data_IF_740467269962
#
_entry.id   IF_740467269962
#
_cell.length_a   1.000
_cell.length_b   1.000
_cell.length_c   1.000
_cell.angle_alpha   90.00
_cell.angle_beta   90.00
_cell.angle_gamma   90.00
#
_symmetry.space_group_name_H-M   'P 1'
#
loop_
_entity.id
_entity.type
_entity.pdbx_description
1 polymer ?
#
# COMPACT_ATOMS: atom_id res chain seq x y z
N UNK A 1 -28.42 13.88 4.95
CA UNK A 1 -28.41 12.64 5.13
C UNK A 1 -27.60 11.21 4.75
N UNK A 2 -27.02 10.40 5.71
CA UNK A 2 -26.10 9.76 5.97
C UNK A 2 -26.00 8.56 5.08
N UNK A 3 -24.59 8.74 4.28
CA UNK A 3 -24.42 6.83 3.31
C UNK A 3 -24.50 6.49 4.16
N UNK A 4 -24.84 4.79 3.89
CA UNK A 4 -24.51 3.46 4.57
C UNK A 4 -23.37 2.95 3.17
N UNK A 5 -22.54 2.23 3.84
CA UNK A 5 -21.56 1.39 2.92
C UNK A 5 -21.12 0.27 3.37
N UNK A 6 -21.36 -0.95 3.42
CA UNK A 6 -20.38 -2.25 3.25
C UNK A 6 -19.55 -2.42 3.15
N UNK A 7 -18.55 -3.18 4.66
CA UNK A 7 -17.45 -3.23 4.83
C UNK A 7 -17.39 -4.58 4.94
N UNK A 8 -16.21 -5.50 4.90
CA UNK A 8 -16.02 -6.77 4.61
C UNK A 8 -14.63 -6.91 5.58
N UNK A 9 -14.07 -8.45 6.23
CA UNK A 9 -12.86 -9.00 6.31
C UNK A 9 -12.47 -9.29 5.51
N UNK A 10 -12.78 -9.87 4.16
CA UNK A 10 -12.78 -10.18 2.74
C UNK A 10 -12.57 -9.15 1.65
N UNK A 11 -11.68 -9.62 1.22
CA UNK A 11 -11.64 -7.89 -0.03
C UNK A 11 -13.65 -8.07 -0.89
N UNK A 12 -13.54 -7.03 -1.35
CA UNK A 12 -14.79 -7.06 -2.15
C UNK A 12 -14.49 -6.39 -3.23
N UNK A 13 -13.15 -6.02 -3.56
CA UNK A 13 -12.59 -6.10 -4.77
C UNK A 13 -11.02 -6.22 -4.74
N UNK A 14 -10.39 -6.80 -5.71
CA UNK A 14 -8.78 -7.32 -5.93
C UNK A 14 -8.43 -6.41 -7.61
N UNK A 15 -7.48 -5.83 -7.70
CA UNK A 15 -6.80 -5.13 -8.69
C UNK A 15 -5.37 -5.52 -8.38
N UNK A 16 -4.87 -6.19 -9.20
CA UNK A 16 -3.47 -6.75 -9.29
C UNK A 16 -3.00 -6.01 -10.44
N UNK A 17 -1.34 -5.76 -10.36
CA UNK A 17 -0.74 -5.55 -11.57
C UNK A 17 0.76 -5.87 -11.47
N UNK A 18 1.04 -6.30 -12.91
CA UNK A 18 2.50 -7.06 -12.65
C UNK A 18 3.31 -6.56 -14.07
N UNK A 19 4.93 -6.74 -13.94
CA UNK A 19 5.88 -5.73 -14.77
C UNK A 19 6.77 -7.01 -14.71
N UNK A 20 6.80 -7.19 -15.96
CA UNK A 20 8.32 -8.43 -16.27
C UNK A 20 9.38 -7.84 -16.25
N UNK A 21 10.68 -8.63 -15.42
CA UNK A 21 11.84 -7.90 -14.81
C UNK A 21 12.71 -8.64 -16.22
N UNK A 22 13.43 -7.68 -16.76
CA UNK A 22 14.10 -7.64 -18.14
C UNK A 22 15.36 -7.92 -17.68
N UNK A 23 16.07 -9.27 -17.93
CA UNK A 23 17.59 -9.45 -17.65
C UNK A 23 18.31 -8.42 -17.91
N UNK A 24 19.46 -8.26 -16.40
CA UNK A 24 20.06 -7.17 -16.77
C UNK A 24 19.58 -5.60 -16.21
N UNK A 25 17.77 -5.12 -16.35
CA UNK A 25 17.42 -4.49 -15.99
C UNK A 25 17.84 -3.85 -14.26
N UNK A 26 17.87 -2.53 -14.42
CA UNK A 26 18.37 -2.29 -13.22
C UNK A 26 17.62 -2.03 -11.80
N UNK A 27 17.22 -2.62 -11.09
CA UNK A 27 16.62 -2.92 -10.14
C UNK A 27 15.94 -1.69 -8.90
N UNK A 28 16.80 -0.67 -9.07
CA UNK A 28 16.73 0.71 -8.48
C UNK A 28 15.78 1.87 -9.76
N UNK A 29 16.15 1.62 -10.42
CA UNK A 29 14.87 1.72 -11.69
C UNK A 29 13.72 1.37 -11.91
N UNK A 30 13.82 -0.27 -11.47
CA UNK A 30 12.24 -1.05 -11.26
C UNK A 30 11.68 -0.65 -10.15
N UNK A 31 12.37 -0.13 -8.98
CA UNK A 31 11.71 -0.17 -7.97
C UNK A 31 11.00 1.33 -7.59
N UNK A 32 12.01 2.30 -8.19
CA UNK A 32 11.64 3.43 -8.70
C UNK A 32 10.07 3.39 -9.32
N UNK A 33 9.71 2.85 -10.72
CA UNK A 33 8.53 2.54 -11.64
C UNK A 33 7.76 1.61 -10.25
N UNK A 34 7.76 0.79 -9.68
CA UNK A 34 6.94 0.39 -8.90
C UNK A 34 6.15 1.28 -8.01
N UNK A 35 6.79 2.04 -7.56
CA UNK A 35 6.60 3.42 -6.18
C UNK A 35 5.54 4.26 -7.17
N UNK A 36 6.35 4.38 -8.28
CA UNK A 36 5.37 5.28 -8.76
C UNK A 36 4.18 5.06 -9.83
N UNK A 37 3.90 3.68 -9.70
CA UNK A 37 2.62 3.05 -10.42
C UNK A 37 1.77 3.17 -9.19
N UNK A 38 2.48 2.62 -8.10
CA UNK A 38 1.42 2.69 -6.72
C UNK A 38 1.01 3.85 -6.32
N UNK A 39 1.91 4.86 -6.70
CA UNK A 39 0.97 6.52 -6.51
C UNK A 39 0.33 7.03 -7.10
N UNK A 40 0.54 6.68 -8.86
CA UNK A 40 -0.65 6.80 -9.68
C UNK A 40 -1.70 5.99 -9.44
N UNK A 41 -1.84 4.57 -9.24
CA UNK A 41 -3.17 3.95 -8.58
C UNK A 41 -3.77 4.95 -7.52
N UNK A 42 -3.03 5.32 -6.50
CA UNK A 42 -3.45 5.75 -5.44
C UNK A 42 -3.58 7.42 -4.90
N UNK A 43 -3.53 8.25 -6.13
CA UNK A 43 -3.32 9.20 -6.01
C UNK A 43 -4.73 10.05 -6.35
N UNK A 44 -4.80 11.03 -5.06
CA UNK A 44 -5.92 11.72 -4.50
C UNK A 44 -6.83 10.98 -4.32
N UNK A 45 -7.28 10.03 -3.51
CA UNK A 45 -8.08 8.98 -2.65
C UNK A 45 -7.70 7.96 -2.12
N UNK A 46 -6.29 7.18 -1.54
CA UNK A 46 -6.06 6.94 -0.74
C UNK A 46 -4.33 7.39 -0.16
N UNK A 47 -4.27 7.34 1.46
CA UNK A 47 -2.87 7.66 2.26
C UNK A 47 -2.13 6.81 3.02
N UNK A 48 -1.30 6.30 2.64
CA UNK A 48 -0.69 5.30 3.45
C UNK A 48 -0.47 6.05 5.00
N UNK A 49 -1.09 5.33 6.12
CA UNK A 49 -0.38 5.53 7.62
C UNK A 49 0.42 4.99 8.28
N UNK A 50 0.66 3.56 7.68
CA UNK A 50 1.15 2.59 7.72
C UNK A 50 1.62 1.74 6.44
N UNK A 51 3.32 1.97 6.68
CA UNK A 51 4.38 1.20 5.51
C UNK A 51 5.24 0.52 5.76
N UNK A 52 4.91 -0.71 5.88
CA UNK A 52 5.78 -1.85 6.13
C UNK A 52 6.59 -2.35 4.77
N UNK A 53 8.19 -2.46 4.90
CA UNK A 53 8.84 -3.17 3.81
C UNK A 53 9.90 -4.18 4.05
N UNK A 54 10.74 -4.76 3.48
CA UNK A 54 11.50 -5.83 3.78
C UNK A 54 12.72 -5.59 2.30
N UNK A 55 13.92 -5.65 2.91
CA UNK A 55 15.02 -5.26 2.60
C UNK A 55 15.75 -6.60 2.22
N UNK A 56 16.03 -7.03 1.28
CA UNK A 56 16.98 -8.26 1.07
C UNK A 56 18.53 -8.12 0.57
N UNK A 57 19.71 -8.74 0.82
CA UNK A 57 20.43 -9.28 -0.19
C UNK A 57 20.19 -10.51 -1.39
N UNK A 58 20.47 -10.37 -2.61
CA UNK A 58 20.00 -10.71 -3.29
C UNK A 58 21.53 -11.36 -4.31
N UNK A 59 21.57 -12.46 -4.60
CA UNK A 59 22.15 -12.87 -6.03
C UNK A 59 21.90 -12.20 -6.94
N UNK A 60 22.47 -11.15 -7.94
CA UNK A 60 22.24 -10.49 -9.23
C UNK A 60 22.08 -11.83 -10.31
N UNK A 61 22.75 -12.51 -9.94
CA UNK A 61 22.22 -13.39 -11.45
C UNK A 61 21.26 -15.10 -10.66
N UNK A 62 21.38 -15.06 -9.79
CA UNK A 62 20.52 -15.66 -8.81
C UNK A 62 19.41 -15.17 -8.02
N UNK A 63 18.38 -13.99 -8.46
CA UNK A 63 17.41 -13.20 -8.13
C UNK A 63 16.71 -14.17 -7.24
N UNK A 64 16.82 -14.01 -5.60
CA UNK A 64 15.69 -14.86 -4.81
C UNK A 64 15.72 -16.19 -4.68
N UNK A 65 16.46 -17.00 -5.46
CA UNK A 65 16.69 -18.35 -4.98
C UNK A 65 17.67 -18.76 -3.92
N UNK A 66 17.31 -18.89 -2.78
CA UNK A 66 17.57 -19.84 -2.00
C UNK A 66 18.05 -18.74 -0.78
N UNK A 67 17.47 -18.12 0.00
CA UNK A 67 17.40 -17.82 1.36
C UNK A 67 17.64 -15.94 1.13
N UNK A 68 16.59 -15.16 0.66
CA UNK A 68 16.65 -13.94 1.40
C UNK A 68 16.99 -13.84 2.26
N UNK A 69 17.71 -13.39 3.05
CA UNK A 69 18.51 -12.83 4.77
C UNK A 69 18.09 -11.35 4.31
N UNK A 70 17.25 -11.22 5.65
CA UNK A 70 17.28 -9.85 5.34
C UNK A 70 18.23 -8.90 5.53
N UNK A 71 18.21 -8.07 4.63
CA UNK A 71 19.21 -7.10 4.73
C UNK A 71 19.74 -6.36 6.17
N UNK A 72 18.57 -6.09 6.95
CA UNK A 72 18.57 -5.33 7.98
C UNK A 72 17.25 -5.76 8.45
N UNK A 73 16.84 -5.67 9.95
CA UNK A 73 15.68 -5.77 10.27
C UNK A 73 14.66 -5.29 9.75
N UNK A 74 13.21 -5.50 9.41
CA UNK A 74 12.39 -4.88 8.19
C UNK A 74 12.00 -3.64 9.01
N UNK A 75 11.45 -2.73 8.18
CA UNK A 75 11.11 -1.30 8.21
C UNK A 75 9.83 -0.84 8.69
N UNK A 76 9.06 -0.15 9.19
CA UNK A 76 7.62 0.53 9.48
C UNK A 76 7.99 1.97 9.58
N UNK A 77 7.64 2.39 8.35
CA UNK A 77 6.73 4.37 8.44
C UNK A 77 5.74 4.11 9.08
N UNK A 78 5.47 5.07 10.30
CA UNK A 78 4.09 5.02 10.63
C UNK A 78 3.63 6.48 11.08
N UNK A 79 2.60 6.91 10.89
CA UNK A 79 2.12 8.06 11.34
C UNK A 79 1.67 8.12 12.63
N UNK A 80 2.07 9.12 13.70
CA UNK A 80 1.70 8.88 15.37
C UNK A 80 0.39 8.45 15.41
N UNK A 81 -0.39 7.64 16.15
CA UNK A 81 -1.58 7.39 16.28
C UNK A 81 -2.54 8.72 16.41
N UNK A 82 -3.57 8.50 15.83
CA UNK A 82 -4.76 10.16 15.91
C UNK A 82 -5.31 9.54 17.26
N UNK A 83 -6.25 8.34 17.17
CA UNK A 83 -7.11 7.81 17.82
C UNK A 83 -6.79 6.30 18.16
N UNK A 84 -7.02 6.02 19.15
CA UNK A 84 -7.35 4.52 19.61
C UNK A 84 -7.27 3.46 18.18
N UNK A 85 -8.33 3.97 17.68
CA UNK A 85 -9.09 3.16 17.15
C UNK A 85 -8.72 3.05 15.90
N UNK A 86 -7.61 3.50 15.72
CA UNK A 86 -6.18 3.11 14.12
C UNK A 86 -5.55 2.72 15.13
N UNK A 87 -5.49 1.11 14.65
CA UNK A 87 -4.15 0.27 14.95
C UNK A 87 -3.33 0.08 13.66
N UNK A 88 -1.81 0.89 13.70
CA UNK A 88 -1.22 0.82 12.57
C UNK A 88 -0.01 -0.26 13.51
N UNK A 89 -0.06 -2.03 12.59
CA UNK A 89 0.64 -2.91 12.91
C UNK A 89 1.70 -2.98 12.42
N UNK A 90 2.65 -3.85 12.37
CA UNK A 90 3.87 -3.95 11.84
C UNK A 90 3.29 -5.40 10.95
N UNK A 91 4.04 -5.08 9.78
CA UNK A 91 3.95 -5.89 8.52
C UNK A 91 5.10 -6.82 9.08
N UNK A 92 6.06 -6.92 9.50
CA UNK A 92 7.25 -7.97 9.98
C UNK A 92 7.63 -7.79 11.32
N UNK A 93 7.77 -8.92 11.95
CA UNK A 93 7.94 -8.89 13.18
C UNK A 93 9.59 -8.40 13.57
N UNK A 94 9.62 -7.62 14.31
CA UNK A 94 11.01 -6.78 14.44
C UNK A 94 11.46 -5.82 13.75
N UNK A 95 10.48 -4.74 13.35
CA UNK A 95 10.94 -3.83 12.19
C UNK A 95 11.43 -3.02 13.24
N UNK A 96 12.59 -2.02 12.78
CA UNK A 96 12.62 -0.81 13.05
C UNK A 96 11.21 0.40 12.58
N UNK A 97 10.99 0.96 13.44
CA UNK A 97 9.89 1.81 13.58
C UNK A 97 10.28 3.19 13.59
N UNK A 98 9.63 4.06 12.38
CA UNK A 98 10.46 5.79 11.81
C UNK A 98 8.67 6.28 11.57
N UNK A 99 8.57 6.50 13.01
CA UNK A 99 7.63 7.56 12.93
C UNK A 99 7.24 9.20 12.13
N UNK A 100 6.53 9.31 11.53
CA UNK A 100 6.16 10.96 10.56
C UNK A 100 4.85 11.23 10.88
N UNK A 101 5.09 12.31 10.82
CA UNK A 101 3.54 13.32 10.70
C UNK A 101 2.80 12.89 9.37
N UNK A 102 3.31 12.86 8.47
CA UNK A 102 2.78 12.56 7.08
C UNK A 102 3.32 11.25 6.68
N UNK A 103 2.88 10.48 5.74
CA UNK A 103 3.54 9.43 4.76
C UNK A 103 3.06 9.92 3.38
N UNK A 104 3.46 10.26 2.05
CA UNK A 104 3.17 10.18 0.69
C UNK A 104 4.42 9.32 -0.02
N UNK A 105 3.86 9.67 -0.97
CA UNK A 105 5.13 8.76 -2.02
C UNK A 105 6.52 9.39 -1.69
N UNK A 106 6.77 10.42 -1.66
CA UNK A 106 7.95 11.20 -1.51
C UNK A 106 8.73 10.22 -0.30
N UNK A 107 7.91 10.40 0.76
CA UNK A 107 8.44 10.04 2.16
C UNK A 107 8.82 8.32 1.89
N UNK A 108 7.65 7.60 1.34
CA UNK A 108 8.52 6.09 1.00
C UNK A 108 9.31 6.00 0.00
N UNK A 109 9.77 6.80 -0.94
CA UNK A 109 10.68 6.62 -1.79
C UNK A 109 11.81 7.26 -1.02
N UNK A 110 12.06 8.00 -0.53
CA UNK A 110 13.35 8.86 0.56
C UNK A 110 13.49 7.34 1.37
N UNK A 111 12.78 6.70 2.05
CA UNK A 111 13.23 5.75 2.97
C UNK A 111 13.47 4.51 2.17
N UNK A 112 12.83 4.12 1.26
CA UNK A 112 13.16 2.92 0.69
C UNK A 112 15.05 2.86 -0.27
N UNK A 113 15.28 4.21 -0.47
CA UNK A 113 16.32 4.69 -1.22
C UNK A 113 17.22 4.46 -0.31
N UNK A 114 17.05 5.12 0.98
CA UNK A 114 17.63 5.36 1.84
C UNK A 114 18.58 4.34 2.58
N UNK A 115 17.66 3.18 2.39
CA UNK A 115 17.63 1.52 2.90
C UNK A 115 18.68 0.48 1.38
N UNK A 116 18.29 0.99 0.63
CA UNK A 116 18.86 0.18 -0.51
C UNK A 116 20.46 1.11 -0.88
N UNK A 117 21.03 1.99 -0.47
CA UNK A 117 22.09 2.79 -0.22
C UNK A 117 22.74 1.96 1.01
N UNK A 118 22.19 1.24 1.29
CA UNK A 118 23.11 0.24 2.47
C UNK A 118 23.99 -1.45 1.57
N UNK A 119 25.28 -0.98 2.50
CA UNK A 119 26.36 -2.19 1.78
C UNK A 119 25.59 -3.20 1.87
N UNK A 120 26.13 -3.66 0.41
CA UNK A 120 25.35 -5.29 0.49
C UNK A 120 26.88 -6.17 0.57
N UNK A 121 26.93 -7.71 1.26
CA UNK A 121 28.25 -8.03 1.04
C UNK A 121 29.04 -8.02 -0.25
N UNK A 122 29.93 -8.61 -0.66
CA UNK A 122 30.64 -8.60 -1.99
C UNK A 122 30.24 -10.02 -2.56
N UNK A 123 29.35 -9.44 -3.91
CA UNK A 123 28.77 -10.20 -5.14
C UNK A 123 27.07 -9.93 -4.79
N UNK A 124 26.94 -9.43 -3.59
CA UNK A 124 25.38 -9.67 -3.75
C UNK A 124 24.97 -7.80 -3.62
N UNK A 125 23.78 -7.35 -3.94
CA UNK A 125 22.91 -6.56 -3.60
C UNK A 125 21.96 -6.34 -3.06
N UNK A 126 21.48 -5.15 -2.77
CA UNK A 126 20.24 -4.80 -1.86
C UNK A 126 19.34 -3.92 -2.68
N UNK A 127 17.86 -4.90 -2.43
CA UNK A 127 17.32 -4.84 -3.12
C UNK A 127 15.93 -4.84 -2.28
N UNK A 128 14.41 -3.92 -2.68
CA UNK A 128 13.77 -4.02 -1.95
C UNK A 128 12.49 -5.39 -2.44
N UNK A 129 12.20 -6.28 -1.17
CA UNK A 129 11.73 -7.81 -1.89
C UNK A 129 9.85 -7.45 -1.35
N UNK A 130 9.59 -6.99 -0.80
CA UNK A 130 8.03 -7.15 -0.15
C UNK A 130 7.78 -5.16 0.55
N UNK A 131 6.85 -5.09 -0.39
CA UNK A 131 5.91 -3.45 0.51
C UNK A 131 4.51 -3.72 0.92
N UNK A 132 4.26 -3.66 2.08
CA UNK A 132 2.54 -3.65 2.97
C UNK A 132 2.55 -2.03 3.23
N UNK A 133 1.14 -1.70 2.77
CA UNK A 133 0.12 -0.78 3.39
C UNK A 133 -0.71 -1.12 4.20
N UNK A 134 -0.11 -1.37 6.16
CA UNK A 134 -0.70 -1.58 7.08
C UNK A 134 -1.42 -0.68 7.50
N UNK A 135 -2.45 -0.04 7.23
CA UNK A 135 -3.12 1.18 7.65
C UNK A 135 -3.13 2.43 6.70
N UNK A 136 -4.21 2.91 5.87
CA UNK A 136 -4.63 3.86 4.71
C UNK A 136 -5.84 4.50 5.47
N UNK A 137 -5.69 6.30 4.81
CA UNK A 137 -6.74 6.80 5.10
C UNK A 137 -7.22 7.11 3.86
N UNK A 138 -8.41 6.85 3.51
CA UNK A 138 -9.11 6.98 2.21
C UNK A 138 -10.21 8.14 1.94
N UNK A 139 -10.35 8.66 0.69
CA UNK A 139 -11.02 9.76 0.76
C UNK A 139 -12.93 9.26 0.06
N UNK A 140 -13.90 9.66 0.88
CA UNK A 140 -14.73 9.63 0.06
C UNK A 140 -15.02 10.24 -1.14
N UNK A 141 -15.78 10.34 -1.78
CA UNK A 141 -16.23 10.37 -2.93
C UNK A 141 -17.48 11.48 -2.86
N UNK A 142 -17.58 11.32 -1.56
CA UNK A 142 -19.29 12.37 -0.86
C UNK A 142 -18.27 13.23 0.27
N UNK A 143 -19.11 14.48 0.02
CA UNK A 143 -19.50 15.18 1.12
C UNK A 143 -19.99 15.07 2.63
N UNK A 144 -20.68 13.86 2.53
CA UNK A 144 -21.54 13.15 3.53
C UNK A 144 -20.92 12.08 4.30
N UNK A 145 -20.80 12.29 5.96
CA UNK A 145 -20.62 11.16 6.46
C UNK A 145 -21.17 9.92 5.86
N UNK A 146 -20.25 8.94 6.03
CA UNK A 146 -19.90 7.79 5.78
C UNK A 146 -20.56 6.85 6.79
N UNK A 147 -21.36 6.14 7.46
CA UNK A 147 -21.67 4.54 8.45
C UNK A 147 -21.19 3.61 7.79
N UNK A 148 -20.61 2.70 8.23
CA UNK A 148 -20.26 1.43 7.74
C UNK A 148 -21.05 0.42 8.70
N UNK A 149 -21.71 0.02 7.57
CA UNK A 149 -22.38 -1.36 7.70
C UNK A 149 -21.60 -2.69 7.59
N UNK A 150 -21.45 -3.53 9.08
CA UNK A 150 -20.63 -4.67 9.88
C UNK A 150 -21.76 -5.90 9.46
N UNK A 151 -21.25 -7.05 9.25
CA UNK A 151 -21.84 -8.23 9.92
C UNK A 151 -21.86 -7.69 11.54
N UNK A 152 -22.86 -7.94 12.34
CA UNK A 152 -23.56 -8.55 13.81
C UNK A 152 -23.51 -6.70 14.41
N UNK A 153 -22.22 -5.61 14.33
CA UNK A 153 -22.76 -4.72 15.55
C UNK A 153 -22.25 -3.63 14.34
N UNK A 154 -22.90 -2.46 14.62
CA UNK A 154 -22.31 -1.08 13.45
C UNK A 154 -21.83 -0.54 14.59
N UNK A 155 -20.29 -0.35 13.52
CA UNK A 155 -19.32 0.33 13.88
C UNK A 155 -18.98 2.23 13.68
N UNK A 156 -18.77 2.55 14.20
CA UNK A 156 -18.50 4.60 14.25
C UNK A 156 -17.31 4.33 12.81
N UNK A 157 -17.78 5.23 11.66
CA UNK A 157 -16.58 5.43 10.95
C UNK A 157 -15.64 6.17 11.85
N UNK A 158 -14.13 5.89 11.90
CA UNK A 158 -13.16 7.08 12.15
C UNK A 158 -13.46 8.13 10.97
N UNK A 159 -13.42 9.15 11.52
CA UNK A 159 -13.03 10.20 10.31
C UNK A 159 -11.91 11.34 10.75
N UNK A 160 -11.64 12.04 9.91
CA UNK A 160 -10.45 13.23 10.26
C UNK A 160 -11.13 14.63 9.35
N UNK A 161 -10.60 15.75 9.67
CA UNK A 161 -10.98 16.74 8.43
C UNK A 161 -9.15 16.69 7.99
N UNK A 162 -8.57 16.87 6.99
CA UNK A 162 -7.40 17.32 6.61
C UNK A 162 -7.48 18.44 5.14
N UNK A 163 -7.17 19.39 5.88
CA UNK A 163 -7.24 20.83 4.87
C UNK A 163 -8.65 21.22 3.86
N UNK A 164 -9.27 20.40 5.36
CA UNK A 164 -10.96 21.17 5.16
C UNK A 164 -11.62 19.83 4.09
N UNK A 165 -11.01 18.73 3.94
CA UNK A 165 -11.25 17.30 3.09
C UNK A 165 -11.50 16.26 4.47
N UNK A 166 -12.60 15.27 4.42
CA UNK A 166 -12.68 14.65 5.41
C UNK A 166 -12.26 13.28 4.39
N UNK A 167 -11.63 12.46 5.49
CA UNK A 167 -10.59 11.53 5.50
C UNK A 167 -11.05 10.56 5.98
N UNK A 168 -11.41 9.56 5.94
CA UNK A 168 -11.97 7.90 6.61
C UNK A 168 -10.64 6.98 6.78
N UNK A 169 -10.88 6.70 8.34
CA UNK A 169 -9.91 6.13 9.01
C UNK A 169 -10.56 4.29 8.97
N UNK A 170 -9.97 3.37 8.39
CA UNK A 170 -10.36 2.31 8.82
C UNK A 170 -10.04 1.83 10.39
N UNK A 171 -11.32 1.33 10.64
CA UNK A 171 -11.33 0.70 12.21
C UNK A 171 -10.07 -0.20 11.61
N UNK A 172 -9.51 -1.07 13.09
CA UNK A 172 -8.56 -2.35 12.96
C UNK A 172 -9.79 -3.06 14.19
N UNK A 173 -10.41 -2.71 15.03
CA UNK A 173 -10.67 -3.69 15.82
C UNK A 173 -12.32 -4.31 15.33
N UNK A 174 -11.96 -5.69 14.97
CA UNK A 174 -13.52 -6.19 14.46
C UNK A 174 -13.64 -6.85 12.64
N UNK A 175 -14.57 -6.76 12.50
CA UNK A 175 -14.85 -7.51 11.08
C UNK A 175 -14.45 -6.45 10.15
N UNK A 176 -14.94 -5.57 10.11
CA UNK A 176 -14.21 -4.27 8.55
C UNK A 176 -12.67 -4.18 9.26
N UNK A 177 -12.44 -4.90 7.95
CA UNK A 177 -10.95 -4.59 7.80
C UNK A 177 -10.81 -3.07 7.00
N UNK A 178 -9.11 -2.39 7.15
CA UNK A 178 -9.19 -1.11 6.70
C UNK A 178 -9.57 -0.92 5.49
N UNK A 179 -9.93 0.28 5.05
CA UNK A 179 -10.74 0.53 3.71
C UNK A 179 -9.90 0.00 1.88
N UNK A 180 -8.42 0.50 2.49
CA UNK A 180 -7.69 -0.59 1.24
C UNK A 180 -6.95 -1.58 2.14
N UNK A 181 -5.92 -2.18 1.78
CA UNK A 181 -4.92 -2.33 1.74
C UNK A 181 -4.02 -2.91 0.44
N UNK A 182 -2.65 -2.65 0.37
CA UNK A 182 -1.78 -2.27 -0.80
C UNK A 182 -0.69 -3.62 -0.34
N UNK A 183 -0.36 -4.79 -1.23
CA UNK A 183 1.14 -5.34 -1.41
C UNK A 183 1.63 -5.15 -2.58
N UNK A 184 2.89 -5.14 -2.39
CA UNK A 184 4.15 -5.11 -3.69
C UNK A 184 5.16 -5.87 -3.62
N UNK A 185 5.44 -7.02 -4.52
CA UNK A 185 6.54 -7.82 -4.25
C UNK A 185 7.50 -7.46 -5.74
N UNK A 186 8.56 -7.91 -5.10
CA UNK A 186 9.86 -7.57 -6.89
C UNK A 186 10.20 -9.25 -6.20
N UNK A 187 9.97 -10.01 -7.44
CA UNK A 187 10.47 -11.31 -7.62
C UNK A 187 11.70 -11.31 -8.79
N UNK A 188 12.16 -13.08 -8.62
CA UNK A 188 12.82 -13.01 -10.06
C UNK A 188 12.05 -12.94 -11.12
N UNK A 189 12.53 -12.11 -12.32
CA UNK A 189 11.25 -11.67 -13.79
C UNK A 189 10.04 -11.37 -13.05
N UNK A 190 9.84 -11.04 -11.86
CA UNK A 190 8.15 -10.44 -12.22
C UNK A 190 8.16 -9.24 -10.93
N UNK A 191 8.32 -8.12 -11.35
CA UNK A 191 7.44 -6.84 -10.24
C UNK A 191 6.51 -6.88 -10.17
N UNK A 192 5.30 -7.06 -8.71
CA UNK A 192 3.91 -7.07 -9.03
C UNK A 192 3.51 -6.03 -7.44
N UNK A 193 1.66 -6.02 -7.84
CA UNK A 193 1.24 -5.07 -6.89
C UNK A 193 0.01 -5.23 -6.78
N UNK A 194 -0.89 -5.49 -5.77
CA UNK A 194 -2.17 -5.82 -5.33
C UNK A 194 -2.93 -4.71 -4.24
N UNK A 195 -4.35 -4.35 -5.15
CA UNK A 195 -5.12 -3.60 -4.07
C UNK A 195 -5.62 -4.11 -3.86
N UNK A 196 -6.07 -4.20 -2.42
CA UNK A 196 -7.70 -4.70 -2.06
C UNK A 196 -8.26 -4.18 -1.65
N UNK A 197 -9.58 -3.92 -1.87
CA UNK A 197 -10.60 -2.73 -1.26
C UNK A 197 -11.98 -3.51 -0.41
N UNK A 198 -12.03 -3.21 0.89
CA UNK A 198 -13.01 -4.09 1.54
C UNK A 198 -14.28 -3.15 2.14
N UNK A 199 -13.92 -2.28 1.33
CA UNK A 199 -15.30 -0.87 1.71
C UNK A 199 -15.92 -1.32 0.38
N UNK A 200 -17.15 -1.08 -0.26
CA UNK A 200 -18.19 -1.42 -1.17
C UNK A 200 -18.45 0.32 -1.75
N UNK A 201 -17.91 0.92 -0.94
CA UNK A 201 -17.98 2.46 -1.39
C UNK A 201 -17.23 2.76 -2.73
N UNK A 202 -16.34 2.23 -3.16
CA UNK A 202 -15.25 2.19 -4.24
C UNK A 202 -15.44 1.64 -5.83
N UNK A 203 -17.22 0.32 -4.91
CA UNK A 203 -17.18 -0.32 -6.03
C UNK A 203 -18.74 -0.43 -6.13
N UNK A 204 -19.46 -0.43 -4.82
CA UNK A 204 -20.95 -0.16 -5.22
C UNK A 204 -21.04 1.41 -5.63
N UNK A 205 -20.22 2.51 -5.83
CA UNK A 205 -21.04 3.44 -6.04
C UNK A 205 -20.35 4.33 -7.60
N UNK A 206 -20.78 4.76 -8.70
CA UNK A 206 -20.25 5.63 -9.43
C UNK A 206 -18.67 6.28 -9.64
N UNK A 207 -18.67 7.25 -8.31
CA UNK A 207 -17.56 7.93 -8.35
C UNK A 207 -16.79 7.46 -7.41
N UNK A 208 -17.15 6.63 -6.67
CA UNK A 208 -15.64 5.77 -5.93
C UNK A 208 -14.97 4.75 -7.56
N UNK A 209 -15.84 4.43 -8.27
CA UNK A 209 -15.62 3.17 -9.51
C UNK A 209 -14.83 4.13 -10.27
N UNK A 210 -15.47 5.88 -10.57
CA UNK A 210 -14.25 6.68 -11.37
C UNK A 210 -13.15 6.52 -10.75
N UNK A 211 -12.88 7.09 -9.82
CA UNK A 211 -11.42 7.33 -8.88
C UNK A 211 -10.47 5.74 -9.16
N UNK A 212 -11.41 4.67 -8.83
CA UNK A 212 -10.18 3.56 -9.16
C UNK A 212 -9.71 3.07 -10.66
N UNK A 213 -10.89 3.32 -11.71
CA UNK A 213 -10.84 3.21 -13.19
C UNK A 213 -9.83 4.39 -13.49
N UNK A 214 -9.62 5.01 -13.14
CA UNK A 214 -9.03 6.47 -13.27
C UNK A 214 -7.28 5.87 -13.05
N UNK A 215 -7.29 5.57 -11.96
CA UNK A 215 -5.94 5.19 -10.93
C UNK A 215 -5.52 3.81 -12.13
N UNK A 216 -6.10 2.87 -12.09
CA UNK A 216 -6.04 2.21 -13.03
C UNK A 216 -5.62 2.78 -14.63
N UNK A 217 -6.22 3.32 -15.12
CA UNK A 217 -5.69 3.68 -16.43
C UNK A 217 -4.56 4.71 -16.02
N UNK A 218 -3.96 5.25 -15.46
CA UNK A 218 -2.47 5.94 -14.42
C UNK A 218 -1.39 4.98 -14.58
N UNK A 219 -1.73 3.62 -13.92
CA UNK A 219 -0.99 2.85 -13.99
C UNK A 219 -0.56 2.05 -15.57
N UNK A 220 -1.69 1.83 -16.50
CA UNK A 220 -1.74 1.19 -17.90
C UNK A 220 -1.17 1.98 -18.66
N UNK A 221 -1.09 3.44 -18.34
CA UNK A 221 -0.50 4.44 -19.18
C UNK A 221 1.00 4.61 -18.97
N UNK A 222 1.34 3.53 -18.07
CA UNK A 222 2.99 3.70 -17.71
C UNK A 222 3.37 2.48 -18.40
N UNK A 223 4.05 2.42 -19.26
CA UNK A 223 5.38 1.07 -20.14
C UNK A 223 5.54 0.03 -19.13
N UNK A 224 4.87 -1.07 -19.13
CA UNK A 224 5.64 -2.52 -18.90
C UNK A 224 5.03 -2.86 -17.61
N UNK A 225 3.54 -2.25 -17.19
CA UNK A 225 2.29 -2.62 -16.30
C UNK A 225 1.50 -3.13 -17.32
N UNK A 226 0.65 -4.56 -16.70
CA UNK A 226 -0.36 -5.35 -17.24
C UNK A 226 -1.36 -5.60 -15.74
N UNK A 227 -2.29 -4.89 -16.26
CA UNK A 227 -3.95 -5.82 -15.33
C UNK A 227 -3.33 -7.17 -15.53
N UNK A 228 -3.74 -7.84 -14.08
CA UNK A 228 -4.08 -9.33 -14.17
C UNK A 228 -5.53 -9.43 -13.41
N UNK A 229 -6.08 -10.89 -13.63
CA UNK A 229 -7.11 -11.18 -12.98
C UNK A 229 -7.02 -11.69 -11.57
#
# INVERSE_FOLDING_TARGET
>A
MTTEVYASDQALLHVAFERANTDGEDDRAGIVELLAAIDALTAGWLAPLGVGFQIVHCDPAQYFEEAGRPAHPHHLLRVAPRTDEVVIAEAFSGSVVDTRQVIDGATVRDAIARALDQQAPAGRVTSLSELRWTAVRALAPFAEPVVLAVPATPVATVSELVDGVRWYLGPTTGIAGPPARLRATNAHFTTSFTLDVFWDLWIGQPQGRALLDAGTARVLARAGWDRTA
#
